data_IF_002327485532
#
_entry.id   IF_002327485532
#
_cell.length_a   1.000
_cell.length_b   1.000
_cell.length_c   1.000
_cell.angle_alpha   90.00
_cell.angle_beta   90.00
_cell.angle_gamma   90.00
#
_symmetry.space_group_name_H-M   'P 1'
#
loop_
_entity.id
_entity.type
_entity.pdbx_description
1 polymer ?
#
# COMPACT_ATOMS: atom_id res chain seq x y z
N UNK A 1 65.44 7.34 -22.10
CA UNK A 1 64.81 8.06 -21.26
C UNK A 1 64.34 9.45 -22.08
N UNK A 2 63.75 9.50 -23.10
CA UNK A 2 63.66 10.76 -23.60
C UNK A 2 62.14 11.18 -23.66
N UNK A 3 62.03 12.21 -22.78
CA UNK A 3 61.41 13.42 -22.32
C UNK A 3 60.72 14.20 -23.57
N UNK A 4 59.80 13.75 -24.16
CA UNK A 4 59.17 14.04 -25.39
C UNK A 4 58.55 15.62 -24.68
N UNK A 5 59.14 16.42 -24.54
CA UNK A 5 58.62 18.31 -24.33
C UNK A 5 57.48 18.50 -25.00
N UNK A 6 56.14 18.39 -24.77
CA UNK A 6 55.37 18.83 -25.71
C UNK A 6 55.08 20.41 -26.00
N UNK A 7 55.54 20.74 -27.70
CA UNK A 7 55.34 21.77 -28.00
C UNK A 7 54.31 22.81 -27.28
N UNK A 8 54.87 24.10 -26.58
CA UNK A 8 53.95 24.75 -26.37
C UNK A 8 53.00 25.65 -27.20
N UNK A 9 52.69 25.45 -28.00
CA UNK A 9 51.44 25.45 -28.78
C UNK A 9 50.57 24.85 -28.74
N UNK A 10 51.11 23.43 -28.39
CA UNK A 10 50.22 22.20 -28.11
C UNK A 10 49.49 22.17 -26.90
N UNK A 11 49.95 23.18 -25.85
CA UNK A 11 49.05 23.26 -24.02
C UNK A 11 48.32 24.60 -24.44
N UNK A 12 48.59 25.73 -25.73
CA UNK A 12 48.01 26.70 -25.80
C UNK A 12 46.85 26.06 -26.91
N UNK A 13 46.57 25.35 -27.69
CA UNK A 13 45.57 24.54 -28.44
C UNK A 13 44.66 23.95 -27.46
N UNK A 14 44.66 22.88 -26.75
CA UNK A 14 44.32 22.33 -25.40
C UNK A 14 43.24 23.49 -24.96
N UNK A 15 44.00 24.63 -23.92
CA UNK A 15 43.45 25.18 -23.32
C UNK A 15 42.41 26.06 -24.09
N UNK A 16 42.50 26.99 -25.50
CA UNK A 16 41.43 27.15 -25.94
C UNK A 16 40.10 26.33 -26.22
N UNK A 17 40.78 25.32 -26.52
CA UNK A 17 39.22 24.35 -27.08
C UNK A 17 38.37 24.03 -25.78
N UNK A 18 39.55 23.97 -24.39
CA UNK A 18 38.65 23.89 -23.16
C UNK A 18 37.73 24.81 -22.81
N UNK A 19 38.28 26.75 -22.93
CA UNK A 19 37.87 27.55 -22.64
C UNK A 19 36.42 27.50 -23.94
N UNK A 20 36.24 27.24 -24.95
CA UNK A 20 35.18 27.13 -25.60
C UNK A 20 34.46 26.35 -25.59
N UNK A 21 34.75 25.01 -24.76
CA UNK A 21 33.89 23.86 -24.28
C UNK A 21 32.84 24.46 -23.28
N UNK A 22 33.70 25.21 -22.09
CA UNK A 22 33.38 25.74 -21.55
C UNK A 22 32.31 26.90 -21.49
N UNK A 23 32.30 27.76 -22.53
CA UNK A 23 31.48 28.62 -22.77
C UNK A 23 30.34 28.23 -23.88
N UNK A 24 30.25 27.20 -24.54
CA UNK A 24 28.80 26.27 -24.98
C UNK A 24 28.44 26.05 -24.01
N UNK A 25 29.02 25.34 -22.75
CA UNK A 25 28.08 24.95 -21.89
C UNK A 25 27.73 26.14 -20.68
N UNK A 26 28.24 27.31 -20.58
CA UNK A 26 27.22 28.26 -20.62
C UNK A 26 26.19 28.82 -21.04
N UNK A 27 26.69 29.10 -22.41
CA UNK A 27 25.44 29.28 -23.09
C UNK A 27 24.21 28.09 -23.13
N UNK A 28 24.59 27.08 -23.30
CA UNK A 28 23.44 25.71 -23.13
C UNK A 28 22.81 25.84 -21.62
N UNK A 29 23.79 25.95 -20.72
CA UNK A 29 23.06 26.31 -18.93
C UNK A 29 22.07 27.81 -18.83
N UNK A 30 22.58 28.27 -19.38
CA UNK A 30 21.88 29.82 -19.67
C UNK A 30 20.65 29.36 -20.77
N UNK A 31 20.65 28.78 -21.28
CA UNK A 31 18.99 28.82 -22.44
C UNK A 31 18.43 27.87 -21.61
N UNK A 32 19.01 26.66 -20.45
CA UNK A 32 18.01 25.80 -20.17
C UNK A 32 17.18 26.68 -18.95
N UNK A 33 18.14 27.30 -18.38
CA UNK A 33 17.50 28.13 -17.48
C UNK A 33 16.93 28.62 -17.64
N UNK A 34 16.54 29.98 -18.70
CA UNK A 34 15.44 30.84 -19.37
C UNK A 34 14.82 30.25 -19.77
N UNK A 35 14.84 28.73 -20.16
CA UNK A 35 13.59 27.89 -20.80
C UNK A 35 12.87 27.24 -19.46
N UNK A 36 13.69 27.07 -18.48
CA UNK A 36 12.82 26.51 -17.10
C UNK A 36 11.67 27.77 -16.47
N UNK A 37 12.65 29.00 -16.60
CA UNK A 37 12.29 30.28 -16.10
C UNK A 37 11.19 30.58 -16.45
N UNK A 38 10.88 30.11 -18.02
CA UNK A 38 9.86 31.10 -18.90
C UNK A 38 9.17 29.95 -19.11
N UNK A 39 8.57 28.80 -18.40
CA UNK A 39 8.15 27.88 -18.45
C UNK A 39 6.57 28.34 -17.80
N UNK A 40 5.72 28.15 -18.49
CA UNK A 40 4.85 28.42 -18.43
C UNK A 40 4.07 27.94 -17.14
N UNK A 41 4.18 26.80 -16.39
CA UNK A 41 3.89 26.10 -15.58
C UNK A 41 4.59 26.89 -13.91
N UNK A 42 4.93 27.82 -13.85
CA UNK A 42 5.64 28.70 -12.99
C UNK A 42 4.85 30.07 -12.78
N UNK A 43 4.39 30.42 -14.05
CA UNK A 43 3.26 31.55 -14.11
C UNK A 43 1.87 31.32 -13.59
N UNK A 44 1.47 30.39 -13.12
CA UNK A 44 0.43 29.74 -13.53
C UNK A 44 0.01 29.72 -11.57
N UNK A 45 1.02 29.64 -11.11
CA UNK A 45 1.05 29.24 -9.93
C UNK A 45 0.74 30.55 -9.16
N UNK A 46 0.45 31.49 -9.48
CA UNK A 46 0.11 33.07 -8.68
C UNK A 46 -1.81 32.63 -8.85
N UNK A 47 -2.42 32.24 -9.41
CA UNK A 47 -4.20 32.62 -9.41
C UNK A 47 -4.90 30.41 -9.31
N UNK A 48 -3.61 29.52 -9.16
CA UNK A 48 -3.78 28.26 -8.50
C UNK A 48 -5.18 27.31 -9.19
N UNK A 49 -4.69 27.43 -10.56
CA UNK A 49 -5.99 26.98 -11.43
C UNK A 49 -4.89 26.30 -12.39
N UNK A 50 -5.22 25.21 -12.84
CA UNK A 50 -4.97 25.00 -14.25
C UNK A 50 -5.68 24.18 -14.90
N UNK A 51 -5.80 24.96 -16.42
CA UNK A 51 -6.88 24.54 -17.38
C UNK A 51 -6.38 23.38 -18.16
N UNK A 52 -7.57 21.91 -18.02
CA UNK A 52 -6.90 21.28 -19.27
C UNK A 52 -7.89 20.60 -19.91
N UNK A 53 -7.96 21.17 -20.95
CA UNK A 53 -8.96 21.38 -22.47
C UNK A 53 -8.65 20.80 -23.71
N UNK A 54 -9.76 18.90 -23.81
CA UNK A 54 -9.26 19.12 -25.32
C UNK A 54 -10.69 20.06 -26.15
N UNK A 55 -10.51 19.74 -27.50
CA UNK A 55 -10.86 20.27 -28.36
C UNK A 55 -11.70 19.04 -29.23
N UNK A 56 -12.36 19.53 -29.56
CA UNK A 56 -13.42 18.97 -31.02
C UNK A 56 -12.68 18.59 -32.13
N UNK A 57 -12.73 17.80 -32.95
CA UNK A 57 -12.50 17.45 -34.28
C UNK A 57 -12.27 18.88 -35.29
N UNK A 58 -13.18 19.77 -35.06
CA UNK A 58 -13.72 20.67 -36.02
C UNK A 58 -12.82 21.64 -35.59
N UNK A 59 -12.22 22.00 -34.47
CA UNK A 59 -11.86 22.99 -33.98
C UNK A 59 -10.50 23.08 -34.36
N UNK A 60 -10.12 24.94 -35.21
CA UNK A 60 -9.29 25.63 -35.67
C UNK A 60 -8.68 26.18 -35.18
N UNK A 61 -7.09 26.73 -35.48
CA UNK A 61 -6.29 27.50 -34.74
C UNK A 61 -6.91 28.96 -34.67
N UNK A 62 -8.00 29.15 -34.95
CA UNK A 62 -8.64 31.13 -35.27
C UNK A 62 -10.14 30.29 -34.20
N UNK A 63 -10.74 29.05 -33.94
CA UNK A 63 -11.89 28.87 -33.58
C UNK A 63 -11.39 27.40 -32.55
N UNK A 64 -11.23 27.60 -31.15
CA UNK A 64 -10.81 26.71 -30.54
C UNK A 64 -12.43 26.01 -29.98
N UNK A 65 -12.53 25.27 -30.48
CA UNK A 65 -14.07 24.74 -29.69
C UNK A 65 -13.76 23.74 -28.62
N UNK A 66 -14.07 24.03 -27.62
CA UNK A 66 -13.36 23.07 -25.85
C UNK A 66 -14.23 21.80 -26.61
N UNK A 67 -13.89 20.73 -26.12
CA UNK A 67 -15.13 19.51 -26.08
C UNK A 67 -14.96 19.18 -24.45
N UNK A 68 -16.28 19.90 -24.19
CA UNK A 68 -16.58 20.30 -22.23
C UNK A 68 -16.89 18.67 -21.80
N UNK A 69 -17.76 17.75 -22.54
CA UNK A 69 -17.84 16.55 -22.06
C UNK A 69 -16.67 15.56 -22.31
N UNK A 70 -15.67 15.90 -22.77
CA UNK A 70 -14.26 14.49 -22.61
C UNK A 70 -14.28 14.56 -21.22
N UNK A 71 -13.59 13.92 -20.91
CA UNK A 71 -13.23 13.60 -19.47
C UNK A 71 -11.82 14.13 -18.98
N UNK A 72 -10.95 14.24 -19.92
CA UNK A 72 -9.66 15.05 -20.08
C UNK A 72 -10.01 16.50 -20.02
N UNK A 73 -11.24 16.89 -20.24
CA UNK A 73 -11.63 18.54 -20.21
C UNK A 73 -11.94 19.09 -18.62
N UNK A 74 -11.07 19.52 -17.98
CA UNK A 74 -11.53 19.91 -16.53
C UNK A 74 -10.60 21.35 -15.84
N UNK A 75 -10.86 21.59 -14.89
CA UNK A 75 -9.69 22.66 -14.15
C UNK A 75 -9.12 21.69 -12.92
N UNK A 76 -8.05 21.81 -12.39
CA UNK A 76 -7.77 21.21 -11.60
C UNK A 76 -7.04 23.05 -10.59
N UNK A 77 -7.35 22.62 -8.71
CA UNK A 77 -7.43 24.06 -8.53
C UNK A 77 -6.40 22.87 -7.32
N UNK A 78 -4.97 23.99 -7.13
CA UNK A 78 -4.13 24.27 -6.44
C UNK A 78 -3.63 25.21 -5.08
N UNK A 79 -3.48 24.59 -3.96
CA UNK A 79 -3.39 25.67 -2.98
C UNK A 79 -1.96 26.40 -3.33
N UNK A 80 -1.79 27.52 -2.44
CA UNK A 80 0.06 27.74 -2.53
C UNK A 80 0.71 26.93 -2.03
N UNK A 81 1.07 25.94 -1.99
CA UNK A 81 2.30 24.75 -1.81
C UNK A 81 1.83 23.92 -3.11
N UNK A 82 1.26 24.15 -3.71
CA UNK A 82 0.98 23.08 -5.02
C UNK A 82 0.13 21.90 -4.65
N UNK A 83 -0.49 21.68 -4.08
CA UNK A 83 -1.52 20.43 -3.67
C UNK A 83 -2.62 20.96 -4.08
N UNK A 84 -3.18 20.00 -5.21
CA UNK A 84 -4.71 19.82 -5.40
C UNK A 84 -5.79 19.88 -4.83
N UNK A 85 -6.51 21.13 -4.34
CA UNK A 85 -7.22 21.05 -3.54
C UNK A 85 -8.94 20.81 -4.25
N UNK A 86 -8.99 21.06 -5.21
CA UNK A 86 -10.64 21.02 -6.31
C UNK A 86 -9.95 20.19 -7.99
N UNK A 87 -10.90 19.61 -8.31
CA UNK A 87 -11.26 19.49 -9.64
C UNK A 87 -12.50 19.39 -10.05
N UNK A 88 -13.33 20.42 -11.04
CA UNK A 88 -14.03 20.60 -11.84
C UNK A 88 -14.06 20.26 -13.18
N UNK A 89 -15.09 19.57 -13.41
CA UNK A 89 -15.36 19.56 -14.77
C UNK A 89 -16.85 19.89 -15.30
N UNK A 90 -17.20 19.77 -16.08
CA UNK A 90 -18.12 20.64 -16.54
C UNK A 90 -19.36 20.49 -17.53
N UNK A 91 -20.33 20.94 -17.55
CA UNK A 91 -21.72 20.50 -18.11
C UNK A 91 -21.23 20.79 -19.62
N UNK A 92 -22.01 20.41 -20.89
CA UNK A 92 -22.15 20.44 -22.19
C UNK A 92 -22.42 21.65 -22.42
N UNK A 93 -23.45 22.82 -22.19
CA UNK A 93 -23.80 24.15 -22.00
C UNK A 93 -22.09 24.62 -21.52
N UNK A 94 -21.27 24.70 -21.19
CA UNK A 94 -20.32 25.73 -20.58
C UNK A 94 -19.51 26.48 -21.55
N UNK A 95 -19.10 27.53 -21.69
CA UNK A 95 -18.31 28.21 -22.54
C UNK A 95 -17.17 28.35 -21.82
N UNK A 96 -16.19 28.82 -22.40
CA UNK A 96 -15.22 29.46 -21.83
C UNK A 96 -15.25 30.28 -20.87
N UNK A 97 -15.72 31.60 -21.07
CA UNK A 97 -16.44 32.58 -20.39
C UNK A 97 -17.59 32.62 -19.06
N UNK A 98 -18.39 31.36 -19.34
CA UNK A 98 -19.29 30.78 -18.30
C UNK A 98 -19.21 29.28 -18.19
N UNK A 99 -18.77 28.78 -17.65
CA UNK A 99 -18.81 27.21 -17.02
C UNK A 99 -19.66 27.24 -16.16
N UNK A 100 -19.88 25.91 -16.10
CA UNK A 100 -21.22 25.26 -15.23
C UNK A 100 -20.79 23.96 -14.82
N UNK A 101 -20.31 23.83 -13.60
CA UNK A 101 -19.84 22.63 -13.13
C UNK A 101 -20.49 21.18 -13.19
N UNK A 102 -20.71 20.56 -13.28
CA UNK A 102 -20.98 19.35 -13.99
C UNK A 102 -21.15 18.54 -12.15
N UNK A 103 -21.59 18.99 -11.28
CA UNK A 103 -21.73 18.22 -9.46
C UNK A 103 -21.99 16.90 -10.04
N UNK A 104 -22.11 16.01 -11.35
CA UNK A 104 -22.98 14.77 -11.36
C UNK A 104 -21.23 13.92 -11.92
N UNK A 105 -20.33 14.45 -12.25
CA UNK A 105 -19.52 14.01 -12.80
C UNK A 105 -18.50 13.30 -11.91
N UNK A 106 -18.33 11.79 -11.53
CA UNK A 106 -17.45 11.02 -11.05
C UNK A 106 -15.89 11.65 -10.49
N UNK A 107 -15.47 12.36 -10.96
CA UNK A 107 -14.10 13.53 -10.49
C UNK A 107 -14.45 14.46 -10.66
N UNK A 108 -15.51 14.73 -10.44
CA UNK A 108 -15.35 16.76 -9.42
C UNK A 108 -15.47 16.04 -7.52
N UNK A 109 -14.86 17.16 -7.26
CA UNK A 109 -14.09 16.69 -6.03
C UNK A 109 -13.40 18.08 -5.25
N UNK A 110 -13.55 18.21 -4.02
CA UNK A 110 -12.51 18.73 -3.42
C UNK A 110 -11.82 17.96 -1.99
N UNK A 111 -10.43 18.51 -1.83
CA UNK A 111 -9.62 17.88 -0.81
C UNK A 111 -8.89 18.90 0.19
N UNK A 112 -8.65 18.38 1.43
CA UNK A 112 -7.78 19.43 2.00
C UNK A 112 -6.75 18.69 2.76
N UNK A 113 -5.43 19.34 3.04
CA UNK A 113 -4.08 19.07 3.27
C UNK A 113 -3.65 19.78 4.98
N UNK A 114 -3.21 19.07 5.46
CA UNK A 114 -2.55 19.23 6.72
C UNK A 114 -0.80 20.62 6.20
N UNK A 115 -0.65 20.99 7.23
CA UNK A 115 0.49 21.65 7.04
C UNK A 115 1.45 21.21 6.75
N UNK A 116 1.81 20.11 6.42
CA UNK A 116 3.06 19.41 5.71
C UNK A 116 2.84 18.73 4.28
N UNK A 117 1.26 19.06 3.61
CA UNK A 117 0.90 19.10 2.24
C UNK A 117 0.54 16.98 2.09
N UNK A 118 -0.20 16.77 3.64
CA UNK A 118 -0.42 15.31 3.41
C UNK A 118 -2.41 15.87 3.99
N UNK A 119 -2.84 14.47 2.62
CA UNK A 119 -4.08 15.40 1.97
C UNK A 119 -4.63 14.39 3.76
N UNK A 120 -5.62 15.54 4.28
CA UNK A 120 -6.46 15.10 5.56
C UNK A 120 -8.52 14.93 4.82
N UNK A 121 -8.66 15.15 3.97
CA UNK A 121 -10.06 14.87 3.51
C UNK A 121 -10.28 14.80 1.71
N UNK A 122 -10.86 14.16 1.42
CA UNK A 122 -11.51 14.18 0.24
C UNK A 122 -12.98 13.94 0.26
N UNK A 123 -13.77 14.81 -0.96
CA UNK A 123 -14.86 15.01 -0.85
C UNK A 123 -16.08 15.16 -2.03
N UNK A 124 -16.75 14.32 -2.33
CA UNK A 124 -17.86 13.98 -3.43
C UNK A 124 -18.70 15.02 -3.47
N UNK A 125 -19.73 15.32 -4.07
CA UNK A 125 -20.69 16.07 -4.17
C UNK A 125 -22.01 15.58 -4.61
N UNK A 126 -23.07 15.96 -4.01
CA UNK A 126 -24.36 15.66 -4.81
C UNK A 126 -24.62 16.69 -5.88
N UNK A 127 -25.47 16.37 -6.84
CA UNK A 127 -25.90 16.55 -7.85
C UNK A 127 -26.51 17.66 -7.74
N UNK A 128 -27.51 18.56 -6.46
CA UNK A 128 -28.00 19.71 -6.45
C UNK A 128 -27.05 20.62 -5.77
N UNK A 129 -25.73 20.19 -5.97
CA UNK A 129 -24.39 21.46 -5.47
C UNK A 129 -24.45 22.55 -6.41
N UNK A 130 -24.31 24.01 -6.02
CA UNK A 130 -23.46 24.75 -6.63
C UNK A 130 -22.12 25.18 -6.21
N UNK A 131 -21.67 26.30 -6.94
CA UNK A 131 -20.46 26.19 -6.07
C UNK A 131 -20.11 26.94 -4.40
N UNK A 132 -21.13 28.13 -4.60
CA UNK A 132 -21.32 28.79 -3.72
C UNK A 132 -22.28 28.06 -2.14
N UNK A 133 -22.91 27.02 -2.50
CA UNK A 133 -23.79 25.46 -1.79
C UNK A 133 -23.28 24.30 -2.27
N UNK A 134 -22.28 23.90 -1.69
CA UNK A 134 -21.37 22.44 -1.99
C UNK A 134 -22.13 21.51 -0.83
N UNK A 135 -23.29 20.46 -1.34
CA UNK A 135 -23.69 19.20 -0.71
C UNK A 135 -22.85 18.26 -1.06
N UNK A 136 -22.20 17.75 0.58
CA UNK A 136 -21.24 16.45 0.06
C UNK A 136 -21.78 15.58 0.03
N UNK A 137 -21.42 14.60 -0.69
CA UNK A 137 -21.88 13.12 -0.88
C UNK A 137 -21.20 12.46 0.17
N UNK A 138 -22.03 12.05 1.30
CA UNK A 138 -21.11 11.53 2.07
C UNK A 138 -20.81 9.78 2.00
N UNK A 139 -22.13 9.48 1.57
CA UNK A 139 -22.00 7.70 1.23
C UNK A 139 -20.99 7.52 0.24
N UNK A 140 -20.42 8.22 -1.13
CA UNK A 140 -19.69 8.48 -2.05
C UNK A 140 -18.23 7.51 -1.41
N UNK A 141 -17.80 6.22 -2.11
CA UNK A 141 -17.18 5.75 -1.96
C UNK A 141 -15.41 6.25 -1.36
N UNK A 142 -15.22 7.57 -2.08
CA UNK A 142 -14.25 8.26 -2.50
C UNK A 142 -14.46 9.49 -1.35
N UNK A 143 -15.27 9.57 -0.36
CA UNK A 143 -15.76 10.68 0.35
C UNK A 143 -15.06 10.40 2.00
N UNK A 144 -13.83 10.54 2.40
CA UNK A 144 -13.30 10.10 3.68
C UNK A 144 -12.37 11.28 4.44
N UNK A 145 -12.07 10.90 5.79
CA UNK A 145 -11.09 11.71 6.34
C UNK A 145 -10.23 11.05 6.52
N UNK A 146 -8.70 11.45 6.97
CA UNK A 146 -7.34 10.93 7.25
C UNK A 146 -7.12 11.40 8.64
N UNK A 147 -6.64 11.06 9.48
CA UNK A 147 -5.48 11.11 10.43
C UNK A 147 -3.96 10.93 10.33
N UNK A 148 -3.31 12.21 11.03
CA UNK A 148 -1.45 11.54 10.68
C UNK A 148 -0.83 11.84 12.05
N UNK A 149 0.19 11.20 12.41
CA UNK A 149 0.50 11.08 13.55
C UNK A 149 1.84 12.40 13.70
N UNK A 150 2.59 13.05 14.37
CA UNK A 150 3.47 13.89 13.88
C UNK A 150 4.52 13.73 13.00
N UNK A 151 4.95 12.64 12.85
CA UNK A 151 5.96 11.73 11.94
C UNK A 151 5.52 11.50 10.38
N UNK A 152 4.30 11.60 10.02
CA UNK A 152 3.91 11.60 8.95
C UNK A 152 3.30 10.60 8.55
N UNK A 153 2.88 9.36 9.43
CA UNK A 153 2.24 8.01 8.99
C UNK A 153 0.91 8.34 9.11
N UNK A 154 -0.27 7.72 8.66
CA UNK A 154 -1.37 7.76 8.41
C UNK A 154 -1.76 6.77 9.61
N UNK A 155 -2.74 7.70 10.73
CA UNK A 155 -3.00 6.87 12.12
C UNK A 155 -4.82 6.55 11.79
N UNK A 156 -5.74 6.98 11.32
CA UNK A 156 -7.06 7.13 10.49
C UNK A 156 -7.56 6.86 9.52
N UNK A 157 -8.07 6.19 8.88
CA UNK A 157 -9.08 6.32 7.49
C UNK A 157 -10.30 6.00 8.17
N UNK A 158 -11.34 6.91 7.60
CA UNK A 158 -12.69 7.24 8.06
C UNK A 158 -13.65 7.39 7.01
N UNK A 159 -14.63 6.63 6.83
CA UNK A 159 -15.92 6.60 5.47
C UNK A 159 -16.98 7.11 6.63
N UNK A 160 -17.84 7.53 5.43
CA UNK A 160 -18.99 7.94 6.25
C UNK A 160 -20.80 7.48 5.89
N UNK A 161 -21.35 7.96 6.61
CA UNK A 161 -22.93 7.21 6.41
C UNK A 161 -23.21 8.66 5.48
N UNK A 162 -24.98 7.92 4.50
CA UNK A 162 -25.33 8.94 3.71
C UNK A 162 -26.01 9.95 5.09
N UNK A 163 -26.46 10.23 6.07
CA UNK A 163 -27.05 10.84 6.77
C UNK A 163 -26.06 11.72 7.35
N UNK A 164 -24.74 11.63 6.97
CA UNK A 164 -23.69 12.48 7.91
C UNK A 164 -23.89 14.02 7.44
N UNK A 165 -23.68 14.94 8.23
CA UNK A 165 -23.03 16.52 7.95
C UNK A 165 -21.59 16.89 8.26
N UNK A 166 -20.76 17.71 8.01
CA UNK A 166 -20.01 18.29 8.57
C UNK A 166 -19.70 19.01 9.76
N UNK A 167 -21.38 18.94 10.31
CA UNK A 167 -21.21 19.25 11.87
C UNK A 167 -21.35 17.89 12.85
N UNK A 168 -21.78 16.77 11.67
CA UNK A 168 -22.31 15.68 12.64
C UNK A 168 -21.95 14.39 11.69
N UNK A 169 -20.58 13.87 11.73
CA UNK A 169 -19.93 12.74 10.66
C UNK A 169 -20.10 11.47 10.97
N UNK A 170 -21.17 10.91 10.49
CA UNK A 170 -21.63 9.39 11.14
C UNK A 170 -20.83 8.43 10.77
N UNK A 171 -19.46 7.86 11.47
CA UNK A 171 -18.80 6.90 10.78
C UNK A 171 -19.31 5.90 10.16
N UNK A 172 -19.16 5.20 9.11
CA UNK A 172 -19.54 4.20 8.41
C UNK A 172 -18.42 3.35 9.20
N UNK A 173 -18.35 2.49 9.98
CA UNK A 173 -17.72 1.62 11.11
C UNK A 173 -17.69 0.20 9.87
N UNK A 174 -18.72 -0.05 8.90
CA UNK A 174 -18.46 -1.11 7.96
C UNK A 174 -17.86 -1.08 7.11
N UNK A 175 -17.57 0.54 6.58
CA UNK A 175 -16.31 0.13 5.26
C UNK A 175 -15.55 -0.10 5.88
N UNK A 176 -14.87 -1.11 4.48
CA UNK A 176 -13.41 -1.76 4.93
C UNK A 176 -12.44 -1.27 4.99
N UNK A 177 -12.51 0.08 4.71
CA UNK A 177 -11.30 0.92 4.73
C UNK A 177 -11.79 1.65 5.43
N UNK A 178 -12.49 1.63 6.88
CA UNK A 178 -12.55 2.37 7.93
C UNK A 178 -11.64 1.55 9.04
N UNK A 179 -10.40 2.27 9.27
CA UNK A 179 -9.61 1.65 10.15
C UNK A 179 -8.70 2.65 11.10
N UNK A 180 -8.19 2.28 12.01
CA UNK A 180 -7.25 2.75 13.05
C UNK A 180 -6.18 2.09 13.19
N UNK A 181 -4.89 2.86 13.14
CA UNK A 181 -3.69 2.09 13.35
C UNK A 181 -2.51 2.78 13.97
N UNK A 182 -1.90 2.16 15.06
CA UNK A 182 -1.31 2.55 16.00
C UNK A 182 0.56 2.64 15.45
N UNK A 183 1.27 2.69 15.82
CA UNK A 183 2.45 2.53 15.54
C UNK A 183 3.48 3.10 16.97
N UNK A 184 4.82 2.18 16.83
CA UNK A 184 5.52 2.64 17.68
C UNK A 184 6.25 3.96 17.39
N UNK A 185 7.24 4.03 18.33
CA UNK A 185 8.40 5.69 18.10
C UNK A 185 9.64 5.03 16.48
N UNK A 186 9.66 4.17 16.22
CA UNK A 186 10.36 4.17 15.50
C UNK A 186 10.15 3.63 13.73
N UNK A 187 8.66 3.79 13.75
CA UNK A 187 7.92 3.27 12.55
C UNK A 187 6.92 2.48 12.49
N UNK A 188 7.20 1.10 13.58
CA UNK A 188 6.55 -0.16 12.83
C UNK A 188 4.77 -0.45 13.75
N UNK A 189 4.30 -0.70 12.57
CA UNK A 189 3.17 -0.64 12.85
C UNK A 189 2.27 -1.52 14.43
N UNK A 190 2.35 -1.50 15.18
CA UNK A 190 1.56 -2.39 16.21
C UNK A 190 0.59 -2.97 16.19
N UNK A 191 -0.43 -1.96 15.65
CA UNK A 191 -1.83 -2.78 15.27
C UNK A 191 -2.69 -2.39 14.70
N UNK A 192 -3.99 -2.86 14.08
CA UNK A 192 -5.08 -2.28 13.60
C UNK A 192 -6.05 -2.79 13.15
N UNK A 193 -7.13 -2.03 13.76
CA UNK A 193 -8.54 -1.97 14.11
C UNK A 193 -9.39 -1.82 13.16
N UNK A 194 -10.54 -2.33 13.00
CA UNK A 194 -11.76 -2.37 11.93
C UNK A 194 -12.98 -2.45 12.92
N UNK A 195 -14.05 -2.38 12.93
CA UNK A 195 -15.39 -1.97 13.72
C UNK A 195 -16.23 -2.71 13.15
N UNK A 196 -16.87 -2.49 14.06
CA UNK A 196 -18.73 -3.17 14.10
C UNK A 196 -19.58 -2.43 13.09
N UNK A 197 -20.25 -3.13 12.24
CA UNK A 197 -21.71 -2.16 12.11
C UNK A 197 -21.95 -1.40 13.33
N UNK A 198 -22.88 -0.70 13.43
CA UNK A 198 -23.34 0.39 14.31
C UNK A 198 -22.44 0.69 15.24
N UNK A 199 -20.96 0.77 15.22
CA UNK A 199 -20.13 1.27 16.03
C UNK A 199 -20.22 2.52 15.81
N UNK A 200 -19.80 3.36 16.88
CA UNK A 200 -20.02 4.82 16.55
C UNK A 200 -18.57 5.46 16.71
N UNK A 201 -18.49 6.57 16.93
CA UNK A 201 -16.98 7.03 16.76
C UNK A 201 -16.40 6.99 17.80
N UNK A 202 -17.91 7.25 18.74
CA UNK A 202 -17.34 7.11 20.67
C UNK A 202 -17.10 6.01 21.23
N UNK A 203 -17.93 4.66 20.35
CA UNK A 203 -18.09 3.45 21.61
C UNK A 203 -16.98 2.57 20.69
N UNK A 204 -16.53 2.48 19.67
CA UNK A 204 -15.50 2.03 18.63
C UNK A 204 -15.73 0.68 19.14
N UNK A 205 -16.46 -0.27 18.58
CA UNK A 205 -17.01 -1.55 18.57
C UNK A 205 -15.92 -1.96 17.68
N UNK A 206 -14.81 -2.53 18.05
CA UNK A 206 -13.71 -3.47 17.28
C UNK A 206 -14.10 -4.94 16.90
N UNK A 207 -14.26 -5.21 15.48
CA UNK A 207 -14.60 -6.03 14.90
C UNK A 207 -13.43 -7.22 14.99
N UNK A 208 -13.38 -8.18 16.21
CA UNK A 208 -11.91 -8.58 16.44
C UNK A 208 -11.63 -9.92 15.57
N UNK A 209 -12.86 -10.58 14.62
CA UNK A 209 -12.80 -11.21 13.37
C UNK A 209 -12.24 -10.94 12.25
N UNK A 210 -12.32 -9.75 12.11
CA UNK A 210 -11.75 -9.10 10.89
C UNK A 210 -10.32 -9.59 10.68
N UNK A 211 -10.37 -9.90 9.38
CA UNK A 211 -9.09 -9.99 8.79
C UNK A 211 -8.01 -9.47 8.81
N UNK A 212 -8.39 -8.27 9.19
CA UNK A 212 -7.43 -6.79 8.87
C UNK A 212 -7.25 -6.49 10.20
N UNK A 213 -8.24 -6.91 11.07
CA UNK A 213 -7.82 -6.54 12.96
C UNK A 213 -6.93 -7.44 13.20
N UNK A 214 -5.45 -6.95 13.63
CA UNK A 214 -4.13 -7.88 14.42
C UNK A 214 -3.26 -6.67 15.47
N UNK A 215 -2.93 -7.53 16.05
CA UNK A 215 -1.40 -7.28 16.63
C UNK A 215 -0.19 -7.64 16.27
N UNK A 216 0.79 -7.13 16.25
CA UNK A 216 2.26 -7.21 16.00
C UNK A 216 3.04 -7.03 17.30
N UNK A 217 4.36 -7.99 17.24
CA UNK A 217 5.36 -7.35 18.36
C UNK A 217 6.10 -7.73 17.40
N UNK A 218 7.38 -6.62 17.71
CA UNK A 218 8.88 -6.71 17.32
C UNK A 218 9.65 -6.88 18.19
N UNK A 219 11.09 -7.35 17.79
CA UNK A 219 12.49 -7.33 18.74
C UNK A 219 12.84 -5.65 18.74
N UNK A 220 14.24 -6.08 19.23
CA UNK A 220 14.86 -5.00 19.78
C UNK A 220 15.80 -4.47 18.61
N UNK A 221 15.84 -5.28 17.65
CA UNK A 221 16.21 -4.92 16.13
C UNK A 221 15.19 -4.57 15.15
N UNK A 222 13.93 -4.14 15.24
CA UNK A 222 12.55 -3.91 14.96
C UNK A 222 12.55 -4.61 13.52
N UNK A 223 12.61 -6.09 13.99
CA UNK A 223 12.21 -7.09 13.26
C UNK A 223 10.70 -7.75 13.45
N UNK A 224 9.71 -7.96 13.24
CA UNK A 224 8.40 -8.10 13.00
C UNK A 224 8.40 -9.61 13.93
N UNK A 225 8.38 -10.14 15.16
CA UNK A 225 8.72 -11.35 16.04
C UNK A 225 7.15 -12.20 16.06
N UNK A 226 6.09 -11.62 16.09
CA UNK A 226 4.88 -11.89 15.66
C UNK A 226 3.88 -10.90 15.05
N UNK A 227 2.81 -11.98 14.81
CA UNK A 227 1.77 -11.51 14.45
C UNK A 227 0.18 -12.07 14.85
N UNK A 228 -0.93 -11.39 15.21
CA UNK A 228 -2.10 -12.28 16.24
C UNK A 228 -3.13 -11.55 15.62
N UNK A 229 -4.23 -12.89 15.26
CA UNK A 229 -5.42 -12.16 14.67
C UNK A 229 -6.33 -12.92 15.77
N UNK A 230 -7.80 -12.35 15.48
CA UNK A 230 -8.31 -12.61 17.19
C UNK A 230 -10.03 -13.44 16.49
N UNK A 231 -10.14 -14.28 17.75
CA UNK A 231 -11.63 -14.71 17.88
C UNK A 231 -12.56 -13.51 18.07
N UNK A 232 -13.67 -13.98 17.08
CA UNK A 232 -15.23 -13.02 17.07
C UNK A 232 -15.77 -12.86 19.17
N UNK A 233 -15.06 -14.00 20.15
CA UNK A 233 -15.05 -13.88 21.32
C UNK A 233 -14.74 -12.76 22.16
N UNK A 234 -13.73 -12.10 21.05
CA UNK A 234 -12.57 -11.27 22.11
C UNK A 234 -12.99 -10.00 22.37
N UNK A 235 -12.34 -9.00 22.96
CA UNK A 235 -12.66 -7.84 23.98
C UNK A 235 -11.50 -7.24 23.86
N UNK A 236 -11.43 -5.56 24.08
CA UNK A 236 -10.23 -5.02 24.14
C UNK A 236 -9.75 -5.23 25.88
N UNK A 237 -10.31 -6.06 26.64
CA UNK A 237 -9.58 -6.21 27.90
C UNK A 237 -9.16 -7.59 28.09
N UNK A 238 -9.82 -8.73 27.25
CA UNK A 238 -9.58 -9.82 26.80
C UNK A 238 -9.45 -10.57 25.28
N UNK A 239 -8.61 -10.53 25.32
CA UNK A 239 -8.36 -10.85 23.60
C UNK A 239 -8.07 -12.42 23.23
N UNK A 240 -8.42 -12.98 22.50
CA UNK A 240 -8.56 -14.51 22.28
C UNK A 240 -8.08 -14.52 21.12
N UNK A 241 -6.42 -15.23 20.75
CA UNK A 241 -5.81 -15.00 19.81
C UNK A 241 -6.77 -16.55 18.86
N UNK A 242 -6.87 -16.27 17.53
CA UNK A 242 -7.03 -17.18 16.36
C UNK A 242 -5.82 -17.76 16.17
N UNK A 243 -5.45 -18.75 16.88
CA UNK A 243 -4.36 -19.32 16.21
C UNK A 243 -4.28 -20.08 15.03
N UNK A 244 -5.16 -20.51 14.35
CA UNK A 244 -5.54 -21.47 13.18
C UNK A 244 -5.99 -20.31 12.04
N UNK A 245 -5.71 -18.87 12.51
CA UNK A 245 -5.67 -17.71 11.46
C UNK A 245 -4.26 -17.72 10.41
N UNK A 246 -4.34 -18.04 9.63
CA UNK A 246 -3.78 -17.79 8.52
C UNK A 246 -1.92 -17.12 8.27
N UNK A 247 -2.60 -15.85 8.72
CA UNK A 247 -1.72 -14.92 9.01
C UNK A 247 -1.40 -14.76 11.12
N UNK A 248 -1.69 -15.71 11.87
CA UNK A 248 -1.11 -15.55 12.85
C UNK A 248 0.38 -16.85 12.76
N UNK A 249 1.05 -15.74 13.78
CA UNK A 249 2.48 -16.30 13.36
C UNK A 249 3.30 -16.38 13.75
N UNK A 250 5.24 -16.71 14.36
CA UNK A 250 6.01 -16.17 15.27
C UNK A 250 6.95 -16.44 14.01
N UNK A 251 7.86 -15.40 14.03
CA UNK A 251 9.03 -15.95 13.35
C UNK A 251 10.34 -15.81 14.34
N UNK A 252 11.53 -16.07 14.15
CA UNK A 252 12.79 -15.79 14.79
C UNK A 252 13.76 -15.28 14.34
N UNK A 253 15.03 -14.49 14.34
CA UNK A 253 15.72 -14.07 13.50
C UNK A 253 17.25 -14.79 14.47
N UNK A 254 18.30 -14.98 13.02
CA UNK A 254 19.35 -14.85 13.66
C UNK A 254 20.22 -13.88 14.19
N UNK A 255 21.61 -13.60 14.93
CA UNK A 255 22.40 -12.27 15.00
C UNK A 255 22.33 -11.20 13.72
N UNK A 256 22.58 -12.00 12.92
CA UNK A 256 22.52 -10.91 11.84
C UNK A 256 21.37 -10.62 11.37
N UNK A 257 20.25 -10.78 11.76
CA UNK A 257 18.52 -9.90 11.52
C UNK A 257 18.26 -11.41 10.46
N UNK A 258 18.72 -12.27 9.85
CA UNK A 258 18.43 -13.06 9.24
C UNK A 258 17.05 -14.40 9.66
N UNK A 259 16.08 -13.90 8.99
CA UNK A 259 14.83 -14.97 9.60
C UNK A 259 15.10 -16.38 9.83
N UNK A 260 15.32 -17.37 11.09
CA UNK A 260 14.94 -18.61 10.80
C UNK A 260 14.31 -19.48 11.00
N UNK A 261 13.22 -18.70 11.04
CA UNK A 261 11.45 -19.56 11.04
C UNK A 261 10.66 -18.89 11.06
N UNK A 262 9.84 -19.32 10.50
CA UNK A 262 8.06 -18.89 10.72
C UNK A 262 7.40 -19.56 11.26
N UNK A 263 6.67 -20.00 11.88
CA UNK A 263 5.62 -20.73 12.64
C UNK A 263 4.00 -20.52 12.60
N UNK A 264 3.60 -21.31 12.13
CA UNK A 264 2.07 -20.54 11.88
C UNK A 264 1.44 -22.08 13.10
N UNK A 265 0.31 -22.02 13.45
CA UNK A 265 -0.25 -22.54 14.87
C UNK A 265 -1.33 -23.68 14.22
N UNK A 266 -2.02 -24.90 14.91
CA UNK A 266 -3.18 -25.46 14.99
C UNK A 266 -4.15 -24.32 15.47
N UNK A 267 -5.90 -25.16 15.55
CA UNK A 267 -6.12 -24.59 15.96
C UNK A 267 -6.73 -24.92 17.77
N UNK A 268 -6.03 -25.98 18.00
CA UNK A 268 -5.89 -26.71 19.17
C UNK A 268 -4.41 -25.75 20.07
N UNK A 269 -3.87 -24.69 19.64
CA UNK A 269 -3.07 -24.01 20.20
C UNK A 269 -3.55 -23.05 21.35
N UNK A 270 -2.62 -22.65 22.48
CA UNK A 270 -3.01 -21.49 23.20
C UNK A 270 -1.55 -20.54 23.36
N UNK A 271 -1.99 -19.84 24.24
CA UNK A 271 -0.75 -18.85 24.61
C UNK A 271 0.65 -19.63 25.30
N UNK A 272 -0.35 -20.54 26.72
CA UNK A 272 0.59 -21.66 26.76
C UNK A 272 1.32 -22.38 26.40
N UNK A 273 0.29 -23.29 25.50
CA UNK A 273 0.44 -24.27 24.75
C UNK A 273 0.34 -24.17 22.82
N UNK A 274 1.44 -23.68 22.73
CA UNK A 274 1.44 -23.56 21.31
C UNK A 274 2.04 -24.83 20.36
N UNK A 275 0.84 -25.31 19.63
CA UNK A 275 1.15 -26.59 18.64
C UNK A 275 1.20 -25.74 17.21
N UNK A 276 2.49 -26.28 16.76
CA UNK A 276 3.14 -25.63 15.57
C UNK A 276 2.28 -26.39 13.97
N UNK A 277 1.46 -25.88 13.45
CA UNK A 277 1.34 -26.35 11.94
C UNK A 277 2.78 -26.67 11.18
N UNK A 278 3.34 -27.94 11.04
CA UNK A 278 4.16 -27.57 10.08
C UNK A 278 3.65 -28.69 8.41
N UNK A 279 2.39 -28.54 8.38
CA UNK A 279 1.72 -28.80 7.32
C UNK A 279 1.51 -27.48 6.32
N UNK A 280 1.14 -26.10 7.28
CA UNK A 280 1.31 -24.73 6.58
C UNK A 280 2.08 -24.21 5.79
N UNK A 281 1.80 -23.97 4.60
CA UNK A 281 2.81 -24.11 3.54
C UNK A 281 3.14 -22.87 3.74
N UNK A 282 3.21 -21.95 4.91
CA UNK A 282 4.03 -20.72 5.52
C UNK A 282 5.21 -21.04 6.38
N UNK A 283 4.87 -22.58 7.08
CA UNK A 283 5.93 -22.61 8.39
C UNK A 283 7.06 -23.57 7.94
N UNK A 284 8.20 -23.13 8.23
CA UNK A 284 9.18 -23.08 8.17
C UNK A 284 10.59 -22.71 9.03
N UNK A 285 11.19 -23.71 8.86
CA UNK A 285 12.52 -23.84 10.32
C UNK A 285 13.32 -24.85 10.81
N UNK A 286 14.09 -24.92 12.16
CA UNK A 286 14.46 -25.87 12.59
C UNK A 286 13.32 -26.17 13.68
N UNK A 287 12.79 -27.28 13.75
CA UNK A 287 12.47 -27.78 14.84
C UNK A 287 13.86 -28.12 16.16
N UNK A 288 13.95 -27.39 16.91
CA UNK A 288 14.78 -27.45 18.25
C UNK A 288 13.83 -28.66 18.92
N UNK A 289 13.61 -30.02 18.65
CA UNK A 289 13.07 -31.17 19.36
C UNK A 289 11.71 -31.30 19.46
N UNK A 290 11.22 -30.98 18.54
CA UNK A 290 9.85 -32.14 18.41
C UNK A 290 9.76 -32.82 16.89
N UNK A 291 10.01 -34.51 16.75
CA UNK A 291 9.19 -35.32 15.61
C UNK A 291 7.85 -34.88 15.48
N UNK A 292 8.00 -34.69 14.29
CA UNK A 292 6.40 -34.73 13.49
C UNK A 292 5.79 -35.26 13.92
N UNK A 293 4.73 -34.86 14.75
CA UNK A 293 3.46 -35.79 15.11
C UNK A 293 2.74 -36.06 13.95
N UNK A 294 2.95 -37.29 13.07
CA UNK A 294 1.91 -37.56 11.72
C UNK A 294 0.93 -38.00 12.43
N UNK A 295 -0.76 -37.72 11.83
CA UNK A 295 -1.37 -37.84 12.35
C UNK A 295 -1.88 -39.09 12.40
N UNK A 296 -2.29 -39.59 13.55
CA UNK A 296 -2.56 -40.95 14.05
C UNK A 296 -4.37 -41.41 13.10
N UNK A 297 -3.67 -41.36 11.92
CA UNK A 297 -4.33 -42.94 11.64
C UNK A 297 -4.95 -44.07 12.57
N UNK A 298 -6.11 -44.34 12.25
CA UNK A 298 -6.59 -45.69 13.51
C UNK A 298 -5.97 -46.75 12.30
N UNK A 299 -5.06 -47.03 13.03
CA UNK A 299 -4.27 -48.67 12.54
C UNK A 299 -4.51 -49.43 13.66
N UNK A 300 -5.19 -50.09 13.24
CA UNK A 300 -5.33 -51.78 13.66
C UNK A 300 -4.49 -52.41 13.37
N UNK A 301 -3.19 -52.64 14.88
CA UNK A 301 -2.06 -53.38 14.55
C UNK A 301 -2.44 -54.94 14.60
N UNK A 302 -2.25 -55.58 13.65
CA UNK A 302 -2.06 -56.78 13.55
C UNK A 302 -0.53 -57.27 13.83
N UNK A 303 -0.56 -57.87 14.76
CA UNK A 303 0.98 -57.93 15.45
C UNK A 303 1.87 -59.18 14.96
N UNK A 304 1.73 -59.38 14.35
CA UNK A 304 2.45 -60.44 13.11
C UNK A 304 2.64 -60.00 11.93
N UNK A 305 3.59 -58.84 11.55
CA UNK A 305 4.28 -59.17 10.08
C UNK A 305 5.25 -57.52 10.66
N UNK A 306 6.60 -57.56 10.69
CA UNK A 306 7.24 -56.08 10.35
C UNK A 306 7.26 -55.85 9.22
N UNK A 307 6.62 -54.67 8.37
CA UNK A 307 6.90 -54.00 7.11
C UNK A 307 5.93 -52.78 7.33
N UNK A 308 6.73 -51.68 7.61
CA UNK A 308 6.54 -50.34 7.43
C UNK A 308 6.10 -49.78 6.44
N UNK A 309 4.75 -49.62 5.83
CA UNK A 309 4.45 -48.99 4.61
C UNK A 309 4.30 -47.37 4.68
N UNK A 310 5.20 -46.85 4.28
CA UNK A 310 5.05 -45.12 3.71
C UNK A 310 4.60 -44.58 3.09
N UNK A 311 3.23 -43.95 3.17
CA UNK A 311 2.78 -43.07 1.75
C UNK A 311 3.07 -41.95 1.52
N UNK A 312 3.92 -41.39 0.55
CA UNK A 312 3.71 -40.22 0.08
C UNK A 312 2.35 -39.64 -0.70
N UNK A 313 2.42 -37.76 -0.35
CA UNK A 313 1.17 -37.71 -1.18
C UNK A 313 1.72 -37.69 -2.72
N UNK A 314 0.69 -38.15 -3.41
CA UNK A 314 0.31 -37.73 -4.92
C UNK A 314 1.31 -37.46 -6.31
N UNK A 315 1.67 -38.46 -6.42
CA UNK A 315 1.80 -39.01 -8.40
C UNK A 315 0.39 -39.48 -8.78
N UNK A 316 -0.63 -39.50 -9.90
CA UNK A 316 -1.40 -39.75 -10.33
C UNK A 316 -0.87 -41.24 -10.81
N UNK A 317 -1.96 -42.07 -10.88
CA UNK A 317 -1.87 -43.30 -11.42
C UNK A 317 -1.37 -44.17 -12.62
N UNK A 318 -0.96 -45.50 -11.61
CA UNK A 318 -0.74 -46.30 -12.27
C UNK A 318 -0.39 -47.63 -10.98
N UNK A 319 -1.27 -48.90 -10.68
CA UNK A 319 -1.28 -49.79 -10.48
C UNK A 319 0.32 -50.55 -10.79
N UNK A 320 1.08 -50.60 -10.28
CA UNK A 320 2.38 -51.67 -10.81
C UNK A 320 2.43 -52.56 -9.70
N UNK A 321 1.94 -54.04 -9.18
CA UNK A 321 2.69 -55.03 -8.23
C UNK A 321 3.94 -55.11 -8.89
N UNK A 322 4.63 -56.09 -8.70
CA UNK A 322 6.33 -56.65 -8.79
C UNK A 322 7.72 -56.33 -7.99
N UNK A 323 7.74 -56.85 -7.26
CA UNK A 323 9.32 -57.33 -7.22
C UNK A 323 10.42 -56.45 -7.27
N UNK A 324 11.10 -56.64 -6.20
CA UNK A 324 12.46 -56.25 -5.89
C UNK A 324 13.55 -55.42 -6.53
N UNK A 325 13.76 -54.28 -6.33
CA UNK A 325 14.30 -53.47 -6.51
C UNK A 325 15.96 -53.00 -5.39
N UNK A 326 16.60 -53.48 -5.02
CA UNK A 326 18.02 -53.37 -4.67
C UNK A 326 18.12 -51.77 -4.30
N UNK A 327 18.19 -51.66 -2.95
CA UNK A 327 19.22 -50.35 -2.58
C UNK A 327 19.93 -49.56 -3.90
N UNK A 328 19.61 -48.73 -3.99
CA UNK A 328 20.28 -47.13 -4.44
C UNK A 328 20.69 -45.64 -3.62
N UNK A 329 21.78 -46.12 -3.09
CA UNK A 329 22.43 -44.99 -2.72
C UNK A 329 21.88 -43.74 -3.27
N UNK A 330 21.35 -42.51 -2.86
CA UNK A 330 21.44 -41.31 -3.59
C UNK A 330 22.25 -40.54 -3.24
N UNK A 331 23.36 -39.77 -4.20
CA UNK A 331 23.96 -39.18 -4.33
C UNK A 331 23.62 -37.75 -3.45
N UNK A 332 24.84 -37.21 -2.42
CA UNK A 332 24.82 -35.82 -1.77
C UNK A 332 25.48 -34.84 -3.05
N UNK A 333 24.12 -34.03 -3.26
CA UNK A 333 24.16 -32.73 -3.71
C UNK A 333 24.98 -31.82 -3.31
N UNK A 334 26.03 -31.47 -2.62
CA UNK A 334 26.24 -29.92 -2.06
C UNK A 334 26.15 -29.24 -3.50
N UNK A 335 25.24 -28.23 -2.79
CA UNK A 335 25.19 -26.34 -3.36
C UNK A 335 26.44 -25.92 -2.56
N UNK A 336 27.55 -25.96 -3.68
CA UNK A 336 28.25 -24.67 -3.57
C UNK A 336 27.69 -23.22 -4.09
N UNK A 337 27.90 -22.10 -2.42
CA UNK A 337 27.33 -21.04 -2.79
C UNK A 337 28.85 -20.36 -3.74
#
# INVERSE_FOLDING_TARGET
MNNLEQPKHFLLAKVCLLLLALWIFIVLLGNIITVWANNPLKENLANGVIEKRKYLEESTQDNKLVDWQNPDTYDAIYDTNGNQIAQRHYKLESTQDNKVVDWTHYNVWDATYDKNGRQTSKRYFLAQSTENNKLVDWQNPDTWDATYDKNGRQTSKRYFLAQSTENNKLVNCKHHDTWDKTYDKNGNQLLERHYLQGSTEKDKLVDWKNNDTWDATYDANQKQISKRHYLETSTENNKVVDWQHYDTWDATYDKNGRQTSQRHYLETSTENNKVVDWQHRYTWGKSSNVEPILPITNVLVDKNTQKNKVYLPHTNNKVADVGDLKSQTYDTHTFTI
#
